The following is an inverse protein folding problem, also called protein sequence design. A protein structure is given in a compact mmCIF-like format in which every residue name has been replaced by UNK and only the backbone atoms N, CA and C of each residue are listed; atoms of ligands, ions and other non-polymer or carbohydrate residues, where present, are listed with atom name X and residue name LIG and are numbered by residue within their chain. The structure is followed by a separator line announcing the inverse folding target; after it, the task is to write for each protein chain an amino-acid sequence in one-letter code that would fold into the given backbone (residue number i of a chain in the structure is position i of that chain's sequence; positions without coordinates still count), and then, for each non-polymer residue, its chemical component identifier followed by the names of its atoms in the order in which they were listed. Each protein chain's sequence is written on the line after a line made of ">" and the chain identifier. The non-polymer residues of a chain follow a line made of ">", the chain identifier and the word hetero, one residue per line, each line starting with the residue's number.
data_IF_354009619624
#
_entry.id   IF_354009619624
#
_cell.length_a   1.000
_cell.length_b   1.000
_cell.length_c   1.000
_cell.angle_alpha   90.00
_cell.angle_beta   90.00
_cell.angle_gamma   90.00
#
_symmetry.space_group_name_H-M   'P 1'
#
loop_
_entity.id
_entity.type
_entity.pdbx_description
1 polymer ?
#
# COMPACT_ATOMS: atom_id res chain seq x y z
N UNK A 1 4.60 14.95 -18.17
CA UNK A 1 4.14 14.08 -17.27
C UNK A 1 4.77 14.67 -15.74
N UNK A 2 6.23 14.02 -15.45
CA UNK A 2 7.22 14.12 -14.46
C UNK A 2 7.20 15.10 -13.71
N UNK A 3 7.92 16.41 -14.52
CA UNK A 3 8.51 17.66 -13.83
C UNK A 3 6.93 18.10 -13.52
N UNK A 4 5.66 18.30 -14.01
CA UNK A 4 4.56 19.05 -13.56
C UNK A 4 3.83 18.11 -13.04
N UNK A 5 4.47 17.05 -12.31
CA UNK A 5 3.66 16.32 -11.31
C UNK A 5 4.38 16.65 -9.64
N UNK A 6 5.67 16.44 -10.52
CA UNK A 6 6.49 16.83 -9.54
C UNK A 6 6.38 18.27 -8.77
N UNK A 7 6.36 19.11 -9.74
CA UNK A 7 5.94 20.67 -9.51
C UNK A 7 5.22 20.95 -8.53
N UNK A 8 3.92 20.22 -8.58
CA UNK A 8 2.72 20.46 -8.17
C UNK A 8 2.85 19.70 -6.70
N UNK A 9 3.44 18.74 -6.44
CA UNK A 9 3.76 18.18 -5.17
C UNK A 9 5.17 19.05 -4.45
N UNK A 10 5.72 19.87 -4.67
CA UNK A 10 6.93 20.56 -3.83
C UNK A 10 5.88 21.89 -3.83
N UNK A 11 4.90 22.15 -4.65
CA UNK A 11 4.04 23.60 -4.61
C UNK A 11 3.07 22.88 -3.23
N UNK A 12 2.69 22.24 -2.96
CA UNK A 12 1.43 21.43 -1.89
C UNK A 12 2.65 21.46 -0.55
N UNK A 13 3.92 21.45 -0.30
CA UNK A 13 4.86 21.32 0.75
C UNK A 13 5.26 22.99 0.80
N UNK A 14 5.39 23.71 0.09
CA UNK A 14 5.67 25.31 -0.21
C UNK A 14 4.30 26.32 0.52
N UNK A 15 3.21 25.28 0.01
CA UNK A 15 1.83 26.43 0.74
C UNK A 15 1.70 25.81 2.10
N UNK A 16 2.14 24.74 2.72
CA UNK A 16 1.79 24.05 3.84
C UNK A 16 0.89 23.24 3.74
N UNK A 17 0.29 22.76 2.58
CA UNK A 17 -1.32 21.43 2.26
C UNK A 17 -0.17 20.04 3.19
N UNK A 18 0.97 19.66 2.82
CA UNK A 18 1.70 18.89 3.69
C UNK A 18 3.12 18.86 4.04
N UNK A 19 3.53 18.75 4.68
CA UNK A 19 5.26 18.57 5.11
C UNK A 19 5.98 17.70 4.24
N UNK A 20 7.24 18.04 4.19
CA UNK A 20 8.56 17.09 3.37
C UNK A 20 8.87 15.80 4.41
N UNK A 21 8.94 15.99 5.34
CA UNK A 21 8.88 15.07 6.12
C UNK A 21 8.30 14.11 6.73
N UNK A 22 6.99 14.15 6.45
CA UNK A 22 6.09 13.05 6.38
C UNK A 22 6.72 12.15 5.77
N UNK A 23 7.00 10.56 6.78
CA UNK A 23 7.11 9.54 6.22
C UNK A 23 5.74 8.33 6.76
N UNK A 24 5.85 7.38 6.32
CA UNK A 24 4.63 6.05 6.32
C UNK A 24 4.07 5.92 7.63
N UNK A 25 4.73 5.99 8.72
CA UNK A 25 4.35 5.93 10.26
C UNK A 25 3.66 7.02 10.85
N UNK A 26 4.07 8.48 10.64
CA UNK A 26 3.51 9.69 10.42
C UNK A 26 2.23 9.81 9.71
N UNK A 27 1.97 9.47 8.46
CA UNK A 27 0.70 9.88 7.65
C UNK A 27 0.34 8.44 8.17
N UNK A 28 0.30 7.50 8.61
CA UNK A 28 -0.47 6.61 8.94
C UNK A 28 -1.13 6.75 10.28
N UNK A 29 -0.21 7.53 11.33
CA UNK A 29 -1.15 7.75 13.00
C UNK A 29 -1.56 8.66 12.54
N UNK A 30 -1.40 9.77 11.79
CA UNK A 30 -2.21 10.60 11.50
C UNK A 30 -3.99 10.47 11.14
N UNK A 31 -3.82 9.63 10.13
CA UNK A 31 -4.78 9.13 9.57
C UNK A 31 -5.78 8.47 10.59
N UNK A 32 -4.79 7.21 11.39
CA UNK A 32 -5.49 6.39 12.44
C UNK A 32 -6.12 6.92 13.69
N UNK A 33 -5.23 8.21 13.88
CA UNK A 33 -5.78 9.52 14.86
C UNK A 33 -7.47 9.79 14.85
N UNK A 34 -7.49 10.24 12.92
CA UNK A 34 -8.92 10.86 12.83
C UNK A 34 -8.44 12.42 12.66
N UNK A 35 -6.58 12.33 12.40
CA UNK A 35 -6.00 13.90 12.15
C UNK A 35 -6.19 14.42 10.43
N UNK A 36 -6.51 13.65 9.98
CA UNK A 36 -6.05 13.76 8.47
C UNK A 36 -7.34 12.90 7.41
N UNK A 37 -8.25 14.16 6.73
CA UNK A 37 -8.86 13.40 5.95
C UNK A 37 -8.78 12.22 5.39
N UNK A 38 -7.34 12.26 4.45
CA UNK A 38 -6.66 11.20 3.47
C UNK A 38 -5.29 11.15 3.78
N UNK A 39 -5.22 9.79 3.36
CA UNK A 39 -3.85 8.82 2.76
C UNK A 39 -4.29 8.21 1.94
N UNK A 40 -3.20 8.04 1.24
CA UNK A 40 -2.80 7.16 -0.04
C UNK A 40 -1.97 5.92 0.32
N UNK A 41 -2.48 4.35 0.51
CA UNK A 41 -1.69 3.76 0.86
C UNK A 41 -2.37 2.08 0.08
N UNK A 42 -2.09 1.30 0.35
CA UNK A 42 -2.11 0.14 0.15
C UNK A 42 -3.06 -0.97 0.68
N UNK A 43 -3.77 -1.90 0.28
CA UNK A 43 -4.56 -3.08 1.00
C UNK A 43 -3.81 -3.76 2.32
N UNK A 44 -2.78 -3.81 2.35
CA UNK A 44 -1.54 -3.96 3.74
C UNK A 44 -1.46 -3.08 4.89
N UNK A 45 -2.29 -1.96 4.97
CA UNK A 45 -2.49 -0.95 6.27
C UNK A 45 -3.80 -1.17 6.52
N UNK A 46 -5.06 -1.68 5.90
CA UNK A 46 -6.00 -1.89 6.06
C UNK A 46 -6.74 -1.84 7.65
N UNK A 47 -6.07 -3.25 8.20
CA UNK A 47 -6.48 -4.05 9.49
C UNK A 47 -6.09 -3.04 10.54
N UNK A 48 -4.54 -1.85 10.26
CA UNK A 48 -4.54 -0.81 11.14
C UNK A 48 -5.34 0.04 11.13
N UNK A 49 -6.23 0.42 10.21
CA UNK A 49 -7.31 1.24 9.87
C UNK A 49 -8.43 0.76 10.69
N UNK A 50 -8.80 -0.48 10.66
CA UNK A 50 -9.98 -1.05 11.41
C UNK A 50 -10.03 -0.99 12.60
N UNK A 51 -8.74 -1.33 13.12
CA UNK A 51 -8.24 -1.42 14.71
C UNK A 51 -8.70 -0.01 15.08
N UNK A 52 -8.24 0.92 14.53
CA UNK A 52 -8.38 2.72 14.97
C UNK A 52 -9.78 3.35 14.83
N UNK A 53 -10.78 2.26 14.29
CA UNK A 53 -12.10 2.43 13.94
C UNK A 53 -13.03 3.55 13.53
N UNK A 54 -11.39 4.24 13.19
CA UNK A 54 -12.25 5.22 11.70
C UNK A 54 -13.15 4.80 10.89
N UNK A 55 -13.89 5.47 10.37
CA UNK A 55 -15.03 5.09 9.21
C UNK A 55 -14.37 5.84 8.09
N UNK A 56 -13.80 4.77 7.34
CA UNK A 56 -13.08 4.79 6.17
C UNK A 56 -13.53 4.42 4.74
N UNK A 57 -13.27 5.03 3.92
CA UNK A 57 -13.41 4.69 2.06
C UNK A 57 -12.28 4.43 1.48
N UNK A 58 -12.42 2.94 0.27
CA UNK A 58 -11.22 3.03 -0.40
C UNK A 58 -12.02 3.29 -1.65
N UNK A 59 -11.31 4.22 -2.44
CA UNK A 59 -11.55 4.81 -3.43
C UNK A 59 -10.49 5.07 -4.59
N UNK A 60 -10.64 5.24 -5.85
CA UNK A 60 -10.36 5.79 -7.23
C UNK A 60 -9.13 6.92 -7.24
N UNK A 61 -7.10 6.70 -6.90
CA UNK A 61 -7.05 7.97 -6.86
C UNK A 61 -7.42 9.20 -7.64
N UNK A 62 -7.12 10.87 -7.00
CA UNK A 62 -7.23 11.69 -7.67
C UNK A 62 -6.60 11.85 -9.29
N UNK A 63 -7.46 12.53 -10.23
CA UNK A 63 -6.96 13.02 -11.52
C UNK A 63 -5.47 14.42 -11.10
N UNK A 64 -4.99 14.05 -12.28
CA UNK A 64 -4.13 15.59 -12.23
C UNK A 64 -4.43 15.91 -13.76
N UNK A 65 -5.00 17.33 -14.03
CA UNK A 65 -4.64 17.53 -14.80
C UNK A 65 -5.79 16.95 -16.12
N UNK A 66 -6.88 16.52 -15.60
CA UNK A 66 -7.76 15.43 -16.53
C UNK A 66 -7.66 14.14 -16.93
N UNK A 67 -6.12 13.58 -16.45
CA UNK A 67 -5.19 12.60 -16.43
C UNK A 67 -6.06 11.56 -14.99
N UNK A 68 -6.05 10.48 -15.34
CA UNK A 68 -5.93 9.06 -14.07
C UNK A 68 -4.78 8.97 -13.50
N UNK A 69 -4.53 8.96 -12.05
CA UNK A 69 -3.27 8.91 -11.05
C UNK A 69 -2.68 7.33 -11.79
N UNK A 70 -1.73 7.45 -11.70
CA UNK A 70 -1.15 6.18 -12.45
C UNK A 70 0.25 5.26 -11.50
N UNK A 71 -0.67 4.72 -10.43
CA UNK A 71 0.15 3.74 -9.35
C UNK A 71 1.05 2.65 -10.12
N UNK A 72 2.34 2.44 -9.19
CA UNK A 72 2.67 1.01 -9.73
C UNK A 72 1.99 0.04 -9.55
N UNK A 73 2.07 -1.07 -10.73
CA UNK A 73 1.19 -1.99 -9.56
C UNK A 73 2.27 -3.17 -9.29
N UNK A 74 2.31 -3.62 -8.22
CA UNK A 74 3.23 -4.17 -7.57
C UNK A 74 2.55 -6.27 -7.55
N UNK A 75 3.23 -7.32 -7.93
CA UNK A 75 2.79 -8.59 -7.85
C UNK A 75 3.40 -9.30 -6.52
N UNK A 76 2.94 -9.54 -5.24
CA UNK A 76 3.52 -10.16 -4.60
C UNK A 76 3.58 -11.79 -4.90
N UNK A 77 5.42 -11.94 -4.97
CA UNK A 77 5.12 -13.23 -5.31
C UNK A 77 6.38 -14.24 -4.47
N UNK A 78 6.45 -15.21 -4.59
CA UNK A 78 6.73 -16.48 -3.60
C UNK A 78 8.34 -17.07 -4.25
N UNK A 79 9.28 -16.09 -4.20
CA UNK A 79 10.79 -16.94 -5.19
C UNK A 79 11.78 -18.03 -4.04
N UNK A 80 11.99 -19.34 -5.03
CA UNK A 80 12.95 -20.51 -4.26
C UNK A 80 14.21 -20.17 -4.68
N UNK A 81 14.78 -20.05 -3.64
CA UNK A 81 15.80 -19.94 -3.65
C UNK A 81 16.78 -21.02 -4.61
N UNK A 82 17.77 -20.37 -5.73
CA UNK A 82 18.27 -21.47 -6.25
C UNK A 82 19.04 -22.52 -5.59
N UNK A 83 19.57 -22.25 -4.52
CA UNK A 83 20.87 -23.11 -3.51
C UNK A 83 20.12 -24.06 -2.87
N UNK A 84 18.69 -23.77 -2.76
CA UNK A 84 17.86 -24.54 -1.92
C UNK A 84 18.40 -26.53 -2.06
N UNK A 85 18.43 -27.00 -0.82
CA UNK A 85 18.40 -28.54 -1.05
C UNK A 85 16.52 -28.38 -1.04
N UNK A 86 15.59 -27.83 -0.49
CA UNK A 86 14.50 -28.24 -0.35
C UNK A 86 13.25 -27.54 -1.51
N UNK A 87 13.94 -27.51 -2.92
CA UNK A 87 12.98 -27.05 -3.64
C UNK A 87 11.70 -27.77 -3.78
N UNK A 88 11.54 -29.16 -3.87
CA UNK A 88 9.84 -29.58 -4.08
C UNK A 88 9.53 -29.68 -3.25
N UNK A 89 10.13 -29.58 -1.03
CA UNK A 89 8.88 -29.13 -0.11
C UNK A 89 8.81 -27.71 -0.16
N UNK A 90 9.60 -26.46 -0.71
CA UNK A 90 9.13 -25.17 -0.89
C UNK A 90 7.95 -25.03 -1.69
N UNK A 91 8.02 -25.71 -3.54
CA UNK A 91 7.13 -26.09 -4.06
C UNK A 91 5.88 -26.26 -3.67
N UNK A 92 5.79 -27.61 -2.65
CA UNK A 92 4.74 -28.44 -1.97
C UNK A 92 3.95 -27.07 -0.78
N UNK A 93 4.69 -26.75 -0.55
CA UNK A 93 4.12 -25.92 0.36
C UNK A 93 3.22 -24.30 -0.46
N UNK A 94 3.70 -23.81 -1.21
CA UNK A 94 3.78 -23.08 -2.01
C UNK A 94 2.47 -23.32 -2.76
N UNK A 95 2.18 -24.53 -3.65
CA UNK A 95 0.99 -25.08 -4.56
C UNK A 95 -0.03 -25.70 -3.83
N UNK A 96 0.13 -26.70 -2.38
CA UNK A 96 -0.49 -27.25 -1.77
C UNK A 96 -1.38 -26.33 -0.48
N UNK A 97 -0.16 -25.75 0.19
CA UNK A 97 -0.85 -24.98 1.21
C UNK A 97 -1.16 -23.86 1.54
N UNK A 98 -0.31 -22.84 0.75
CA UNK A 98 -0.44 -21.46 0.15
C UNK A 98 -1.06 -20.87 -0.68
N UNK A 99 -1.09 -21.39 -1.82
CA UNK A 99 -1.61 -21.01 -2.78
C UNK A 99 -2.92 -21.94 -3.20
N UNK A 100 -3.96 -22.08 -2.05
CA UNK A 100 -5.20 -22.52 -1.91
C UNK A 100 -6.05 -21.39 -1.19
N UNK A 101 -7.59 -21.83 -1.54
CA UNK A 101 -8.46 -20.80 -0.33
C UNK A 101 -7.95 -20.58 0.73
N UNK A 102 -7.47 -21.44 1.72
CA UNK A 102 -8.08 -21.60 2.97
C UNK A 102 -6.18 -20.74 3.15
N UNK A 103 -5.24 -21.23 2.83
CA UNK A 103 -4.08 -20.69 3.20
C UNK A 103 -3.99 -18.95 2.49
N UNK A 104 -4.51 -18.39 1.36
CA UNK A 104 -4.54 -17.00 1.02
C UNK A 104 -5.54 -17.01 1.79
N UNK A 105 -7.01 -17.01 2.60
CA UNK A 105 -7.43 -16.60 3.94
C UNK A 105 -7.10 -16.32 4.88
N UNK A 106 -5.93 -17.29 5.06
CA UNK A 106 -5.31 -17.37 6.47
C UNK A 106 -4.25 -16.34 6.26
N UNK A 107 -4.11 -15.73 5.33
CA UNK A 107 -2.55 -14.30 4.92
C UNK A 107 -3.38 -13.14 5.11
N UNK A 108 -4.76 -13.03 4.66
CA UNK A 108 -5.39 -11.89 4.17
C UNK A 108 -6.50 -11.84 5.79
N UNK A 109 -6.15 -12.13 6.73
CA UNK A 109 -7.08 -11.83 8.07
C UNK A 109 -6.70 -10.32 8.43
#
# INVERSE_FOLDING_TARGET
>A
GAKAGLTFLVDLIKNKHMNADTDYSIAEAAFNKGETAMTINGPWAWSNIDTSKVNYGVTVLPTFKGHPSKPFVGVLSAGINAASPNKELAKEFLENYLLTDEGLEAVNK
#
